data_IF_841798654738
#
_entry.id   IF_841798654738
#
_cell.length_a   1.000
_cell.length_b   1.000
_cell.length_c   1.000
_cell.angle_alpha   90.00
_cell.angle_beta   90.00
_cell.angle_gamma   90.00
#
_symmetry.space_group_name_H-M   'P 1'
#
loop_
_entity.id
_entity.type
_entity.pdbx_description
1 polymer ?
#
# COMPACT_ATOMS: atom_id res chain seq x y z
N UNK A 1 14.52 10.29 -13.83
CA UNK A 1 14.90 9.87 -12.62
C UNK A 1 13.92 9.86 -11.42
N UNK A 2 13.63 10.56 -11.06
CA UNK A 2 12.39 10.90 -9.87
C UNK A 2 11.17 10.02 -10.05
N UNK A 3 10.88 10.43 -11.03
CA UNK A 3 9.32 9.59 -11.45
C UNK A 3 9.54 7.87 -11.15
N UNK A 4 10.48 7.58 -12.11
CA UNK A 4 10.61 6.03 -12.40
C UNK A 4 10.80 5.58 -10.84
N UNK A 5 11.93 6.53 -10.21
CA UNK A 5 12.75 6.01 -8.88
C UNK A 5 11.24 5.87 -7.71
N UNK A 6 10.12 6.11 -8.30
CA UNK A 6 8.74 6.16 -7.29
C UNK A 6 7.79 5.45 -7.40
N UNK A 7 7.75 4.99 -9.29
CA UNK A 7 6.84 3.93 -9.39
C UNK A 7 7.51 2.78 -9.05
N UNK A 8 8.88 2.25 -9.30
CA UNK A 8 9.74 1.41 -8.75
C UNK A 8 8.82 1.41 -7.30
N UNK A 9 8.80 2.02 -6.41
CA UNK A 9 8.22 1.60 -5.05
C UNK A 9 7.28 1.48 -5.20
N UNK A 10 6.27 2.55 -6.02
CA UNK A 10 5.21 1.68 -5.86
C UNK A 10 4.41 -0.03 -6.16
N UNK A 11 5.83 -0.37 -7.33
CA UNK A 11 5.66 -1.62 -7.98
C UNK A 11 5.79 -2.87 -6.63
N UNK A 12 7.33 -2.28 -6.10
CA UNK A 12 7.63 -3.16 -4.97
C UNK A 12 6.55 -3.35 -3.78
N UNK A 13 6.01 -1.95 -3.20
CA UNK A 13 4.84 -2.37 -2.11
C UNK A 13 3.83 -3.17 -2.30
N UNK A 14 3.53 -2.76 -4.10
CA UNK A 14 2.04 -3.50 -4.75
C UNK A 14 2.73 -4.86 -4.69
N UNK A 15 3.72 -5.84 -4.90
CA UNK A 15 3.66 -6.92 -5.17
C UNK A 15 4.43 -7.38 -3.34
N UNK A 16 4.96 -7.20 -2.93
CA UNK A 16 5.02 -7.57 -1.41
C UNK A 16 3.49 -7.70 -1.18
N UNK A 17 2.80 -6.91 -1.22
CA UNK A 17 0.94 -7.37 -0.53
C UNK A 17 0.47 -8.37 -1.06
N UNK A 18 0.58 -7.69 -2.51
CA UNK A 18 -0.03 -9.04 -3.41
C UNK A 18 0.62 -10.64 -2.93
N UNK A 19 1.99 -10.57 -2.56
CA UNK A 19 2.87 -12.19 -2.31
C UNK A 19 1.87 -12.05 -0.72
N UNK A 20 1.62 -10.74 0.11
CA UNK A 20 1.10 -11.55 1.38
C UNK A 20 0.01 -12.07 1.73
N UNK A 21 -0.91 -11.65 0.58
CA UNK A 21 -2.18 -12.09 0.39
C UNK A 21 -2.32 -13.34 -0.31
N UNK A 22 -1.58 -13.60 -1.07
CA UNK A 22 -1.60 -15.20 -2.02
C UNK A 22 -2.32 -14.66 -3.45
N UNK A 23 -2.16 -13.66 -3.83
CA UNK A 23 -2.56 -13.30 -5.37
C UNK A 23 -1.88 -12.81 -6.33
N UNK A 24 -2.53 -12.79 -7.44
CA UNK A 24 -1.90 -12.11 -8.44
C UNK A 24 -2.02 -10.54 -8.39
N UNK A 25 -0.90 -9.57 -8.75
CA UNK A 25 -1.60 -8.15 -9.04
C UNK A 25 -2.32 -7.94 -10.09
N UNK A 26 -2.52 -8.81 -10.55
CA UNK A 26 -3.93 -8.41 -11.87
C UNK A 26 -5.28 -8.31 -10.85
N UNK A 27 -5.23 -9.02 -9.97
CA UNK A 27 -6.33 -9.03 -9.25
C UNK A 27 -6.54 -7.81 -7.84
N UNK A 28 -5.57 -7.43 -8.16
CA UNK A 28 -5.12 -6.29 -6.91
C UNK A 28 -6.64 -5.34 -6.44
N UNK A 29 -7.43 -4.80 -7.84
CA UNK A 29 -8.63 -4.01 -7.92
C UNK A 29 -9.87 -4.58 -6.98
N UNK A 30 -9.61 -5.70 -7.24
CA UNK A 30 -11.01 -6.44 -6.96
C UNK A 30 -10.77 -6.53 -5.39
N UNK A 31 -9.44 -7.10 -4.86
CA UNK A 31 -8.64 -7.24 -3.57
C UNK A 31 -8.98 -5.81 -2.62
N UNK A 32 -8.20 -4.65 -3.20
CA UNK A 32 -8.77 -3.33 -2.67
C UNK A 32 -10.47 -2.78 -2.52
N UNK A 33 -10.94 -3.40 -2.84
CA UNK A 33 -12.47 -3.21 -2.82
C UNK A 33 -12.75 -3.53 -1.44
N UNK A 34 -12.36 -4.09 -0.55
CA UNK A 34 -12.17 -5.06 0.92
C UNK A 34 -11.20 -3.65 1.75
N UNK A 35 -12.25 -3.14 2.37
CA UNK A 35 -11.67 -1.98 3.20
C UNK A 35 -10.24 -2.33 4.05
N UNK A 36 -9.84 -3.16 4.56
CA UNK A 36 -9.14 -3.49 5.48
C UNK A 36 -7.46 -3.52 4.16
N UNK A 37 -7.69 -4.18 3.49
CA UNK A 37 -6.72 -4.47 2.19
C UNK A 37 -6.49 -3.04 1.80
N UNK A 38 -7.40 -2.42 1.39
CA UNK A 38 -7.23 -0.79 1.05
C UNK A 38 -6.57 -0.05 2.09
N UNK A 39 -6.40 -0.18 3.65
CA UNK A 39 -6.00 0.08 4.19
C UNK A 39 -4.39 -0.10 4.97
N UNK A 40 -4.96 -1.25 4.44
CA UNK A 40 -3.00 -1.91 4.63
C UNK A 40 -2.08 -0.94 2.93
N UNK A 41 -2.56 -0.93 2.39
CA UNK A 41 -2.18 -0.81 1.18
C UNK A 41 -1.74 0.93 1.24
N UNK A 42 -2.66 1.57 1.37
CA UNK A 42 -2.35 2.92 1.46
C UNK A 42 -1.46 3.34 2.45
N UNK A 43 -1.46 2.64 3.65
CA UNK A 43 -0.40 2.43 4.95
C UNK A 43 1.11 2.53 3.96
N UNK A 44 1.11 1.03 3.36
CA UNK A 44 2.48 1.09 2.96
C UNK A 44 2.67 2.45 1.83
N UNK A 45 1.96 2.80 1.28
CA UNK A 45 2.17 3.95 0.33
C UNK A 45 2.45 4.95 0.78
N UNK A 46 1.80 5.34 1.98
CA UNK A 46 2.19 6.87 2.79
C UNK A 46 3.59 6.70 3.20
N UNK A 47 4.34 4.96 4.06
CA UNK A 47 5.52 5.10 4.72
C UNK A 47 6.63 5.66 3.49
N UNK A 48 6.15 4.87 2.25
CA UNK A 48 7.06 4.62 1.52
C UNK A 48 7.17 6.13 0.40
N UNK A 49 6.09 7.00 1.14
CA UNK A 49 6.27 8.35 0.04
C UNK A 49 5.64 8.09 -1.44
N UNK A 50 4.62 7.33 -1.21
CA UNK A 50 4.08 6.94 -2.67
C UNK A 50 3.11 7.21 -2.59
N UNK A 51 2.05 8.48 -2.13
CA UNK A 51 0.68 8.39 -1.86
C UNK A 51 0.90 10.06 -3.42
N UNK A 52 1.56 9.77 -4.48
CA UNK A 52 1.15 10.75 -5.69
C UNK A 52 0.00 10.51 -6.20
N UNK A 53 -1.04 11.04 -6.13
CA UNK A 53 -2.35 10.25 -7.13
C UNK A 53 -1.77 10.39 -8.55
N UNK A 54 -1.44 11.45 -9.37
CA UNK A 54 -1.35 10.82 -10.24
C UNK A 54 -0.20 9.24 -11.09
N UNK A 55 0.78 9.46 -9.92
CA UNK A 55 1.42 8.07 -10.17
C UNK A 55 0.63 6.69 -9.95
N UNK A 56 0.30 6.49 -8.31
CA UNK A 56 -0.81 5.44 -8.08
C UNK A 56 -1.69 4.98 -9.34
N UNK A 57 -2.33 6.33 -9.86
CA UNK A 57 -3.59 5.94 -10.52
C UNK A 57 -2.91 5.28 -12.34
N UNK A 58 -1.58 5.41 -12.29
CA UNK A 58 -1.29 4.89 -13.35
C UNK A 58 -1.30 3.05 -13.60
N UNK A 59 -1.16 2.63 -11.94
CA UNK A 59 -1.15 1.64 -11.64
C UNK A 59 -2.82 0.54 -10.70
N UNK A 60 -3.28 1.70 -10.13
CA UNK A 60 -4.58 1.37 -9.57
C UNK A 60 -5.47 2.35 -9.57
N UNK A 61 -6.82 2.51 -9.80
CA UNK A 61 -7.64 3.64 -9.34
C UNK A 61 -8.27 4.23 -7.84
N UNK A 62 -7.49 4.70 -6.97
CA UNK A 62 -8.20 4.46 -5.70
C UNK A 62 -9.11 5.81 -5.35
N UNK A 63 -9.69 6.49 -6.44
CA UNK A 63 -10.38 7.69 -5.99
C UNK A 63 -9.51 9.08 -6.19
N UNK A 64 -10.59 10.29 -5.54
CA UNK A 64 -10.24 11.26 -5.78
C UNK A 64 -8.78 11.39 -4.09
N UNK A 65 -8.09 12.54 -4.51
CA UNK A 65 -7.59 12.89 -3.97
C UNK A 65 -7.78 13.21 -1.99
N UNK A 66 -8.94 13.73 -1.90
CA UNK A 66 -10.29 13.58 -0.79
C UNK A 66 -10.42 12.29 -0.09
N UNK A 67 -10.86 11.32 -0.82
CA UNK A 67 -10.94 10.11 -0.71
C UNK A 67 -9.82 9.50 -0.07
N UNK A 68 -8.67 9.66 -0.83
CA UNK A 68 -7.30 8.72 -0.72
C UNK A 68 -6.93 9.24 1.03
N UNK A 69 -7.29 10.51 1.47
CA UNK A 69 -6.80 11.56 2.63
C UNK A 69 -7.80 11.12 3.78
N UNK A 70 -9.06 10.67 3.21
CA UNK A 70 -10.24 10.39 4.48
C UNK A 70 -9.85 9.00 4.86
N UNK A 71 -9.06 7.74 3.28
CA UNK A 71 -9.01 6.40 3.80
C UNK A 71 -7.31 6.45 4.64
N UNK A 72 -6.77 7.30 4.70
CA UNK A 72 -5.22 6.72 5.07
C UNK A 72 -5.67 7.47 6.54
N UNK A 73 -6.62 8.75 6.69
CA UNK A 73 -6.52 8.82 7.82
C UNK A 73 -7.44 7.30 9.03
N UNK A 74 -8.52 7.08 8.01
CA UNK A 74 -9.24 5.84 8.74
C UNK A 74 -8.58 4.60 9.06
N UNK A 75 -6.89 4.42 7.87
CA UNK A 75 -6.68 3.66 8.19
C UNK A 75 -5.35 3.70 9.46
N UNK A 76 -4.98 5.08 9.40
CA UNK A 76 -4.39 5.27 10.74
C UNK A 76 -5.21 5.22 11.98
N UNK A 77 -6.28 5.62 12.29
CA UNK A 77 -6.96 4.99 13.21
C UNK A 77 -7.05 4.05 13.38
N UNK A 78 -7.08 2.71 12.68
CA UNK A 78 -7.30 1.23 13.05
C UNK A 78 -5.98 1.08 12.95
N UNK A 79 -4.69 1.18 12.62
CA UNK A 79 -3.74 0.96 12.67
C UNK A 79 -3.53 1.01 14.39
N UNK A 80 -4.17 2.08 15.16
CA UNK A 80 -3.68 2.36 16.59
C UNK A 80 -4.42 1.29 17.89
N UNK A 81 -5.62 1.26 16.79
CA UNK A 81 -7.08 0.48 17.88
C UNK A 81 -6.88 -1.45 17.80
N UNK A 82 -6.42 -1.40 16.29
CA UNK A 82 -6.41 -3.14 16.19
C UNK A 82 -5.66 -3.70 16.26
N UNK A 83 -4.78 -3.95 16.82
CA UNK A 83 -3.93 -5.37 16.72
C UNK A 83 -3.55 -6.19 15.96
N UNK A 84 -4.56 -6.78 15.16
CA UNK A 84 -4.44 -8.33 14.19
C UNK A 84 -4.19 -7.06 12.74
N UNK A 85 -4.98 -5.64 12.66
CA UNK A 85 -4.19 -5.44 11.50
C UNK A 85 -3.10 -4.49 11.78
N UNK A 86 -2.49 -3.95 12.80
CA UNK A 86 -1.57 -3.82 12.87
C UNK A 86 -0.18 -4.75 12.81
N UNK A 87 -0.01 -5.29 13.45
CA UNK A 87 0.49 -7.18 13.44
C UNK A 87 0.58 -7.47 11.80
N UNK A 88 -0.25 -6.95 11.20
CA UNK A 88 -0.40 -7.55 9.69
C UNK A 88 0.20 -6.66 8.65
N UNK A 89 0.28 -5.02 9.05
CA UNK A 89 0.73 -4.60 8.80
C UNK A 89 2.18 -3.89 8.81
N UNK A 90 2.95 -4.24 9.82
CA UNK A 90 4.21 -4.62 10.33
C UNK A 90 4.82 -5.88 9.60
N UNK A 91 4.20 -6.81 9.58
CA UNK A 91 4.42 -8.35 8.71
C UNK A 91 4.73 -8.12 7.17
N UNK A 92 4.16 -7.54 6.65
CA UNK A 92 4.02 -7.22 5.27
C UNK A 92 5.43 -5.64 5.16
N UNK A 93 5.13 -4.87 6.22
CA UNK A 93 7.09 -4.20 6.03
C UNK A 93 7.79 -4.61 6.06
N UNK A 94 8.03 -5.74 7.63
CA UNK A 94 9.07 -6.25 7.16
C UNK A 94 9.50 -6.87 5.76
N UNK A 95 9.05 -7.56 4.92
CA UNK A 95 9.06 -8.16 3.78
C UNK A 95 9.23 -6.98 3.18
N UNK A 96 9.25 -5.73 3.35
CA UNK A 96 9.34 -4.19 1.84
C UNK A 96 11.05 -4.31 2.38
N UNK A 97 11.42 -4.20 3.81
CA UNK A 97 12.19 -3.52 4.23
C UNK A 97 13.42 -4.99 3.90
N UNK A 98 13.07 -6.09 3.93
CA UNK A 98 13.92 -7.08 3.75
C UNK A 98 14.59 -6.67 2.06
N UNK A 99 13.63 -6.56 1.40
CA UNK A 99 13.86 -6.21 -0.50
C UNK A 99 14.86 -4.73 -0.06
N UNK A 100 14.70 -3.97 0.36
CA UNK A 100 14.97 -2.77 0.68
C UNK A 100 16.75 -2.47 0.76
N UNK A 101 16.64 -3.77 2.08
CA UNK A 101 18.40 -4.03 2.71
C UNK A 101 19.38 -4.47 1.56
N UNK A 102 18.50 -5.47 0.41
CA UNK A 102 19.27 -5.93 -0.19
C UNK A 102 19.67 -5.37 -1.66
N UNK A 103 19.05 -4.22 -1.71
CA UNK A 103 19.42 -3.49 -2.88
C UNK A 103 20.42 -2.44 -2.23
#
# INVERSE_FOLDING_TARGET
>A
MKQEYKLNKIIIVTNVLCSYLNIDSKNLKEILKKKENKYLYLLLLKKYNCLDKEMINKIIDLGSKRSIKYNVNKAEEKLLINKEFRDTYFTIEEGIERIYKRM
#
